data_IF_187438733416
#
_entry.id   IF_187438733416
#
_cell.length_a   1.000
_cell.length_b   1.000
_cell.length_c   1.000
_cell.angle_alpha   90.00
_cell.angle_beta   90.00
_cell.angle_gamma   90.00
#
_symmetry.space_group_name_H-M   'P 1'
#
loop_
_entity.id
_entity.type
_entity.pdbx_description
1 polymer ?
2 non-polymer ?
3 water ?
#
# COMPACT_ATOMS: atom_id res chain seq x y z
N UNK A 19 -13.27 14.57 21.38
CA UNK A 19 -13.15 13.85 20.08
C UNK A 19 -13.97 12.53 20.11
N UNK A 20 -14.85 12.36 19.14
CA UNK A 20 -15.51 11.08 18.87
C UNK A 20 -14.50 9.93 18.89
N UNK A 21 -14.86 8.80 19.49
CA UNK A 21 -13.98 7.64 19.57
C UNK A 21 -13.34 7.21 18.22
N UNK A 23 -12.63 9.14 15.74
CA UNK A 23 -11.65 10.17 15.36
C UNK A 23 -10.29 9.95 16.02
N UNK A 24 -10.31 9.41 17.24
CA UNK A 24 -9.09 9.13 17.99
C UNK A 24 -8.35 7.88 17.51
N UNK A 25 -9.06 6.98 16.83
CA UNK A 25 -8.49 5.66 16.50
C UNK A 25 -7.46 5.79 15.40
N UNK A 26 -7.76 6.53 14.35
CA UNK A 26 -6.78 6.71 13.29
C UNK A 26 -6.45 8.18 13.03
N UNK A 27 -6.33 8.96 14.11
CA UNK A 27 -5.85 10.33 14.02
C UNK A 27 -6.75 11.16 13.08
N UNK A 28 -8.05 10.95 13.16
CA UNK A 28 -9.01 11.72 12.37
C UNK A 28 -9.37 11.20 10.99
N UNK A 29 -8.77 10.11 10.55
CA UNK A 29 -9.18 9.47 9.29
C UNK A 29 -10.26 8.43 9.53
N UNK A 30 -11.27 8.40 8.65
CA UNK A 30 -12.29 7.39 8.70
C UNK A 30 -11.98 6.36 7.65
N UNK A 31 -11.82 5.10 8.09
CA UNK A 31 -11.61 4.02 7.11
C UNK A 31 -12.85 3.80 6.25
N UNK A 32 -12.68 3.80 4.94
CA UNK A 32 -13.75 3.45 4.01
C UNK A 32 -13.17 2.45 3.03
N UNK A 33 -13.77 1.26 2.96
CA UNK A 33 -13.29 0.19 2.11
C UNK A 33 -13.79 0.40 0.68
N UNK A 34 -12.89 0.33 -0.30
CA UNK A 34 -13.24 0.57 -1.70
C UNK A 34 -12.64 -0.54 -2.52
N UNK A 35 -13.43 -1.11 -3.43
CA UNK A 35 -12.86 -1.97 -4.46
C UNK A 35 -13.37 -1.54 -5.83
N UNK A 36 -12.53 -1.63 -6.83
CA UNK A 36 -12.90 -1.28 -8.20
C UNK A 36 -12.68 -2.47 -9.12
N UNK A 37 -13.47 -2.55 -10.19
CA UNK A 37 -13.18 -3.37 -11.31
C UNK A 37 -12.82 -2.45 -12.45
N UNK A 38 -11.88 -2.89 -13.29
CA UNK A 38 -11.32 -2.00 -14.31
C UNK A 38 -11.16 -2.74 -15.64
N UNK A 39 -10.87 -1.99 -16.69
CA UNK A 39 -10.62 -2.55 -18.04
C UNK A 39 -9.15 -2.80 -18.33
N UNK A 40 -8.36 -2.89 -17.27
CA UNK A 40 -6.93 -3.10 -17.36
C UNK A 40 -6.28 -2.55 -16.11
N UNK A 41 -4.94 -2.55 -16.13
CA UNK A 41 -4.16 -2.25 -14.96
C UNK A 41 -3.56 -0.85 -14.97
N UNK A 42 -3.76 -0.12 -16.07
CA UNK A 42 -3.30 1.25 -16.19
C UNK A 42 -4.35 2.30 -15.81
N UNK A 43 -4.18 2.92 -14.66
CA UNK A 43 -5.18 3.86 -14.15
C UNK A 43 -5.33 5.11 -14.97
N UNK A 44 -4.30 5.46 -15.73
CA UNK A 44 -4.34 6.72 -16.49
C UNK A 44 -5.24 6.56 -17.71
N UNK A 45 -5.25 5.36 -18.28
CA UNK A 45 -5.93 5.07 -19.55
C UNK A 45 -7.12 4.11 -19.50
N UNK A 46 -7.17 3.28 -18.46
CA UNK A 46 -8.07 2.13 -18.50
C UNK A 46 -9.41 2.47 -17.85
N UNK A 47 -10.47 1.88 -18.39
CA UNK A 47 -11.81 2.18 -17.92
C UNK A 47 -12.05 1.72 -16.48
N UNK A 48 -12.79 2.54 -15.77
CA UNK A 48 -13.38 2.12 -14.50
C UNK A 48 -14.74 1.47 -14.81
N UNK A 49 -14.97 0.24 -14.35
CA UNK A 49 -16.20 -0.49 -14.72
C UNK A 49 -17.16 -0.83 -13.54
N UNK A 50 -16.65 -0.80 -12.32
CA UNK A 50 -17.47 -0.99 -11.13
C UNK A 50 -16.72 -0.33 -10.02
N UNK A 51 -17.48 0.19 -9.06
CA UNK A 51 -16.92 0.68 -7.81
C UNK A 51 -17.87 0.41 -6.67
N UNK A 52 -17.35 -0.21 -5.60
CA UNK A 52 -18.06 -0.39 -4.34
C UNK A 52 -17.29 0.32 -3.24
N UNK A 53 -18.02 0.87 -2.26
CA UNK A 53 -17.42 1.54 -1.11
C UNK A 53 -18.21 1.18 0.13
N UNK A 54 -17.54 0.77 1.19
CA UNK A 54 -18.20 0.34 2.44
C UNK A 54 -17.62 1.10 3.60
N UNK A 55 -18.44 1.94 4.23
CA UNK A 55 -18.00 2.69 5.39
C UNK A 55 -17.98 1.77 6.59
N UNK A 56 -17.18 2.16 7.56
CA UNK A 56 -16.93 1.42 8.78
C UNK A 56 -17.44 2.31 9.93
N UNK A 57 -18.10 1.71 10.91
CA UNK A 57 -18.51 2.41 12.13
C UNK A 57 -17.79 1.86 13.35
N UNK A 59 -18.71 0.76 17.33
CA UNK A 59 -19.76 0.55 18.30
C UNK A 59 -19.42 1.10 19.68
N UNK A 60 -20.40 1.03 20.57
CA UNK A 60 -20.29 1.56 21.92
C UNK A 60 -19.14 0.95 22.73
N UNK A 61 -18.71 -0.24 22.34
CA UNK A 61 -17.58 -0.91 22.99
C UNK A 61 -16.21 -0.73 22.32
N UNK A 62 -16.20 0.00 21.22
CA UNK A 62 -14.95 0.37 20.53
C UNK A 62 -14.53 -0.59 19.44
N UNK A 63 -15.47 -1.43 19.02
CA UNK A 63 -15.26 -2.41 17.97
C UNK A 63 -15.77 -1.91 16.63
N UNK A 64 -15.00 -2.18 15.59
CA UNK A 64 -15.35 -1.74 14.24
C UNK A 64 -16.27 -2.76 13.57
N UNK A 65 -17.16 -2.25 12.73
CA UNK A 65 -18.07 -3.06 11.96
C UNK A 65 -18.35 -2.38 10.62
N UNK A 66 -18.66 -3.18 9.59
CA UNK A 66 -19.02 -2.58 8.30
C UNK A 66 -20.41 -1.93 8.39
N UNK A 67 -20.49 -0.68 7.99
CA UNK A 67 -21.74 0.08 8.13
C UNK A 67 -22.53 0.10 6.80
N UNK A 68 -22.26 1.05 5.92
CA UNK A 68 -23.05 1.11 4.70
C UNK A 68 -22.23 0.89 3.41
N UNK A 69 -22.85 0.16 2.47
CA UNK A 69 -22.27 -0.14 1.18
C UNK A 69 -22.95 0.65 0.05
N UNK A 70 -22.12 1.27 -0.77
CA UNK A 70 -22.51 1.88 -2.03
C UNK A 70 -21.93 0.96 -3.10
N UNK A 71 -22.63 0.82 -4.23
CA UNK A 71 -22.19 -0.03 -5.31
C UNK A 71 -22.83 0.45 -6.60
N UNK A 72 -21.97 0.69 -7.57
CA UNK A 72 -22.40 1.08 -8.92
C UNK A 72 -21.56 0.35 -9.96
N UNK A 73 -22.23 -0.08 -11.01
CA UNK A 73 -21.58 -0.47 -12.25
C UNK A 73 -21.43 0.77 -13.09
N UNK A 74 -20.30 0.88 -13.77
CA UNK A 74 -19.89 2.13 -14.42
C UNK A 74 -19.83 1.97 -15.92
N UNK A 75 -20.39 2.95 -16.62
CA UNK A 75 -20.28 3.02 -18.06
C UNK A 75 -18.86 3.53 -18.34
N UNK A 76 -18.10 2.81 -19.17
CA UNK A 76 -16.73 3.17 -19.50
C UNK A 76 -16.65 4.59 -19.99
N UNK A 77 -15.68 5.36 -19.51
CA UNK A 77 -15.61 6.77 -19.94
C UNK A 77 -15.26 6.84 -21.44
N UNK A 78 -15.64 7.94 -22.11
CA UNK A 78 -15.41 8.08 -23.56
C UNK A 78 -13.92 8.15 -23.85
N UNK A 79 -13.49 7.27 -24.74
CA UNK A 79 -12.07 7.11 -25.08
C UNK A 79 -11.31 6.15 -24.14
N UNK A 80 -11.99 5.49 -23.19
CA UNK A 80 -11.26 4.65 -22.25
C UNK A 80 -10.64 3.47 -23.00
N UNK A 81 -9.55 2.94 -22.47
CA UNK A 81 -8.98 1.72 -23.00
C UNK A 81 -9.57 0.54 -22.22
N UNK A 82 -9.92 -0.53 -22.93
CA UNK A 82 -10.36 -1.77 -22.34
C UNK A 82 -9.58 -2.89 -22.98
N UNK A 83 -8.77 -3.59 -22.19
CA UNK A 83 -8.02 -4.73 -22.68
C UNK A 83 -9.01 -5.88 -22.81
N UNK A 84 -9.16 -6.46 -24.00
CA UNK A 84 -10.17 -7.53 -24.15
C UNK A 84 -10.06 -8.71 -23.21
N UNK A 85 -8.85 -9.17 -22.97
CA UNK A 85 -8.62 -10.31 -22.05
C UNK A 85 -9.00 -9.93 -20.62
N UNK A 86 -8.61 -8.74 -20.19
CA UNK A 86 -8.99 -8.22 -18.85
C UNK A 86 -10.49 -8.24 -18.66
N UNK A 87 -11.20 -7.63 -19.60
CA UNK A 87 -12.65 -7.60 -19.52
C UNK A 87 -13.20 -9.02 -19.44
N UNK A 88 -12.72 -9.91 -20.32
CA UNK A 88 -13.14 -11.32 -20.30
C UNK A 88 -12.98 -11.97 -18.91
N UNK A 89 -11.88 -11.72 -18.22
CA UNK A 89 -11.66 -12.40 -16.93
C UNK A 89 -12.59 -11.88 -15.82
N UNK A 90 -12.98 -10.61 -15.91
CA UNK A 90 -13.91 -10.02 -14.92
C UNK A 90 -15.27 -10.61 -15.03
N UNK A 91 -15.60 -11.11 -16.21
CA UNK A 91 -16.93 -11.66 -16.48
C UNK A 91 -18.00 -10.60 -16.71
N UNK A 92 -17.58 -9.36 -16.85
CA UNK A 92 -18.52 -8.24 -17.01
C UNK A 92 -19.06 -8.21 -18.44
N UNK A 93 -20.36 -7.92 -18.54
CA UNK A 93 -21.09 -7.93 -19.79
C UNK A 93 -21.62 -6.52 -20.04
N UNK A 94 -20.92 -5.74 -20.83
CA UNK A 94 -21.17 -4.30 -20.92
C UNK A 94 -22.54 -3.95 -21.52
N UNK A 95 -23.06 -4.79 -22.39
CA UNK A 95 -24.31 -4.51 -23.07
C UNK A 95 -25.48 -5.30 -22.48
N UNK A 96 -25.30 -5.88 -21.30
CA UNK A 96 -26.38 -6.61 -20.68
C UNK A 96 -27.51 -5.64 -20.27
N UNK A 97 -28.75 -5.95 -20.66
CA UNK A 97 -29.88 -5.06 -20.42
C UNK A 97 -30.18 -4.74 -18.94
N UNK A 98 -29.72 -5.57 -18.02
CA UNK A 98 -29.88 -5.31 -16.59
C UNK A 98 -28.61 -4.81 -15.92
N UNK A 99 -27.61 -4.41 -16.71
CA UNK A 99 -26.38 -3.93 -16.09
C UNK A 99 -26.59 -2.70 -15.18
N UNK A 101 -25.68 0.36 -15.56
CA UNK A 101 -24.47 1.16 -15.50
C UNK A 101 -24.76 2.69 -15.49
N UNK A 102 -24.03 3.43 -14.69
CA UNK A 102 -24.17 4.88 -14.64
C UNK A 102 -22.83 5.55 -14.96
N UNK A 103 -22.88 6.83 -15.26
CA UNK A 103 -21.70 7.66 -15.44
C UNK A 103 -20.88 7.74 -14.17
N UNK A 104 -19.55 7.73 -14.32
CA UNK A 104 -18.68 7.74 -13.15
C UNK A 104 -18.87 8.96 -12.27
N UNK A 105 -19.12 10.12 -12.88
CA UNK A 105 -19.33 11.33 -12.07
C UNK A 105 -20.54 11.19 -11.14
N UNK A 106 -21.60 10.60 -11.65
CA UNK A 106 -22.83 10.44 -10.86
C UNK A 106 -22.59 9.49 -9.68
N UNK A 107 -21.89 8.39 -9.97
CA UNK A 107 -21.58 7.41 -8.94
C UNK A 107 -20.65 8.00 -7.88
N UNK A 108 -19.59 8.68 -8.28
CA UNK A 108 -18.68 9.32 -7.30
C UNK A 108 -19.37 10.42 -6.48
N UNK A 109 -20.19 11.22 -7.13
CA UNK A 109 -20.97 12.23 -6.42
C UNK A 109 -21.80 11.60 -5.29
N UNK A 110 -22.45 10.48 -5.57
CA UNK A 110 -23.31 9.86 -4.58
C UNK A 110 -22.48 9.23 -3.47
N UNK A 111 -21.43 8.51 -3.83
CA UNK A 111 -20.56 7.91 -2.82
C UNK A 111 -19.96 9.02 -1.94
N UNK A 112 -19.41 10.06 -2.55
CA UNK A 112 -18.76 11.16 -1.80
C UNK A 112 -19.68 11.82 -0.81
N UNK A 113 -20.89 12.07 -1.27
CA UNK A 113 -21.92 12.63 -0.42
C UNK A 113 -22.11 11.75 0.82
N UNK A 114 -22.25 10.46 0.60
CA UNK A 114 -22.43 9.53 1.72
C UNK A 114 -21.22 9.50 2.63
N UNK A 115 -20.03 9.57 2.06
CA UNK A 115 -18.82 9.61 2.85
C UNK A 115 -18.73 10.87 3.67
N UNK A 116 -19.07 12.01 3.08
CA UNK A 116 -19.00 13.26 3.85
C UNK A 116 -19.97 13.27 5.05
N UNK A 117 -21.12 12.65 4.89
CA UNK A 117 -22.08 12.51 5.95
C UNK A 117 -21.48 11.65 7.08
N UNK A 118 -20.78 10.59 6.69
CA UNK A 118 -20.14 9.72 7.66
C UNK A 118 -18.97 10.38 8.38
N UNK A 119 -18.23 11.24 7.70
CA UNK A 119 -17.13 11.96 8.32
C UNK A 119 -17.67 12.88 9.41
N UNK A 120 -18.77 13.55 9.12
CA UNK A 120 -19.41 14.43 10.09
C UNK A 120 -19.94 13.64 11.31
N UNK A 121 -20.58 12.51 11.08
CA UNK A 121 -21.09 11.68 12.17
C UNK A 121 -19.99 11.08 13.04
N UNK A 122 -18.78 10.92 12.50
CA UNK A 122 -17.65 10.33 13.24
C UNK A 122 -16.59 11.35 13.67
N UNK A 123 -16.83 12.65 13.46
CA UNK A 123 -15.84 13.67 13.85
C UNK A 123 -14.53 13.55 13.09
N UNK A 124 -14.58 13.06 11.87
CA UNK A 124 -13.36 12.79 11.11
C UNK A 124 -13.16 13.86 10.03
N UNK A 125 -11.92 14.07 9.66
CA UNK A 125 -11.54 15.13 8.74
C UNK A 125 -11.42 14.66 7.30
N UNK A 126 -11.17 13.36 7.11
CA UNK A 126 -10.93 12.76 5.80
C UNK A 126 -11.13 11.27 5.89
N UNK A 127 -11.47 10.67 4.76
CA UNK A 127 -11.52 9.22 4.65
C UNK A 127 -10.18 8.67 4.22
N UNK A 128 -9.89 7.45 4.61
CA UNK A 128 -8.72 6.77 4.13
C UNK A 128 -9.17 5.48 3.46
N UNK A 129 -8.76 5.32 2.19
CA UNK A 129 -9.18 4.14 1.46
C UNK A 129 -8.61 2.89 2.08
N UNK A 130 -9.44 1.89 2.30
CA UNK A 130 -9.00 0.57 2.77
C UNK A 130 -9.26 -0.42 1.62
N UNK A 131 -8.28 -1.26 1.33
CA UNK A 131 -8.40 -2.11 0.17
C UNK A 131 -7.39 -3.21 0.16
N UNK A 132 -7.65 -4.22 -0.64
CA UNK A 132 -6.69 -5.27 -0.81
C UNK A 132 -5.79 -4.91 -1.99
N UNK A 133 -4.53 -4.60 -1.68
CA UNK A 133 -3.57 -4.01 -2.64
C UNK A 133 -4.13 -2.65 -2.99
N UNK A 134 -4.32 -1.88 -1.92
CA UNK A 134 -5.17 -0.71 -1.90
C UNK A 134 -4.67 0.43 -2.79
N UNK A 135 -3.38 0.47 -3.05
CA UNK A 135 -2.84 1.54 -3.90
C UNK A 135 -3.37 1.41 -5.31
N UNK A 136 -3.71 0.20 -5.74
CA UNK A 136 -4.35 -0.03 -7.04
C UNK A 136 -5.72 0.70 -7.15
N UNK A 137 -6.58 0.49 -6.16
CA UNK A 137 -7.90 1.14 -6.09
C UNK A 137 -7.79 2.66 -5.94
N UNK A 138 -6.92 3.10 -5.06
CA UNK A 138 -6.68 4.54 -4.90
C UNK A 138 -6.25 5.22 -6.22
N UNK A 139 -5.37 4.59 -6.99
CA UNK A 139 -4.94 5.17 -8.26
C UNK A 139 -6.09 5.32 -9.23
N UNK A 140 -6.93 4.29 -9.30
CA UNK A 140 -8.10 4.37 -10.20
C UNK A 140 -9.10 5.43 -9.72
N UNK A 141 -9.28 5.52 -8.41
CA UNK A 141 -10.16 6.50 -7.83
C UNK A 141 -9.63 7.91 -8.11
N UNK A 142 -8.34 8.14 -7.90
CA UNK A 142 -7.75 9.46 -8.19
C UNK A 142 -7.90 9.80 -9.66
N UNK A 143 -7.73 8.82 -10.52
CA UNK A 143 -7.83 9.08 -11.96
C UNK A 143 -9.27 9.43 -12.36
N UNK A 144 -10.26 8.72 -11.82
CA UNK A 144 -11.65 9.04 -12.12
C UNK A 144 -12.03 10.46 -11.63
N UNK A 145 -11.61 10.80 -10.42
CA UNK A 145 -11.80 12.15 -9.88
C UNK A 145 -11.17 13.20 -10.79
N UNK A 146 -9.98 12.92 -11.33
CA UNK A 146 -9.30 13.84 -12.21
C UNK A 146 -10.04 14.02 -13.52
N UNK A 147 -10.66 12.93 -14.02
CA UNK A 147 -11.40 12.99 -15.30
C UNK A 147 -12.70 13.76 -15.18
N UNK A 148 -13.40 13.57 -14.08
CA UNK A 148 -14.71 14.18 -13.88
C UNK A 148 -14.58 15.63 -13.40
N UNK A 149 -13.43 16.02 -12.87
CA UNK A 149 -13.26 17.37 -12.28
C UNK A 149 -14.06 17.57 -10.99
N UNK A 150 -14.40 16.47 -10.31
CA UNK A 150 -15.11 16.56 -9.02
C UNK A 150 -14.23 17.23 -7.98
N UNK A 151 -14.86 18.08 -7.18
CA UNK A 151 -14.18 18.82 -6.15
C UNK A 151 -14.51 18.24 -4.77
N UNK A 152 -13.63 18.49 -3.82
CA UNK A 152 -13.84 18.04 -2.46
C UNK A 152 -13.89 16.51 -2.46
N UNK A 153 -12.84 15.88 -2.99
CA UNK A 153 -12.64 14.46 -2.82
C UNK A 153 -12.35 14.22 -1.33
N UNK A 154 -13.21 13.45 -0.65
CA UNK A 154 -13.03 13.24 0.77
C UNK A 154 -11.97 12.19 1.15
N UNK A 155 -11.38 11.51 0.17
CA UNK A 155 -10.36 10.52 0.45
C UNK A 155 -9.01 11.15 0.49
N UNK A 156 -8.15 10.68 1.39
CA UNK A 156 -6.72 10.97 1.30
C UNK A 156 -6.16 10.58 -0.11
N UNK A 157 -5.43 11.49 -0.78
CA UNK A 157 -4.97 11.21 -2.14
C UNK A 157 -3.85 10.17 -2.26
N UNK A 158 -3.19 9.84 -1.16
CA UNK A 158 -1.92 9.15 -1.25
C UNK A 158 -1.74 7.99 -0.24
N UNK A 159 -2.28 8.10 0.96
CA UNK A 159 -2.20 7.00 1.92
C UNK A 159 -3.46 6.14 1.87
N UNK A 160 -3.30 4.87 2.24
CA UNK A 160 -4.37 3.90 2.23
C UNK A 160 -4.03 2.78 3.19
N UNK A 161 -5.05 2.08 3.69
CA UNK A 161 -4.83 0.91 4.50
C UNK A 161 -4.94 -0.31 3.62
N UNK A 162 -3.83 -1.04 3.51
CA UNK A 162 -3.72 -2.24 2.68
C UNK A 162 -4.10 -3.48 3.48
N UNK A 163 -5.18 -4.15 3.10
CA UNK A 163 -5.49 -5.36 3.81
C UNK A 163 -4.52 -6.48 3.53
N UNK A 164 -3.76 -6.43 2.44
CA UNK A 164 -2.78 -7.50 2.17
C UNK A 164 -1.64 -7.43 3.22
N UNK A 165 -1.32 -6.21 3.65
CA UNK A 165 -0.38 -5.96 4.72
C UNK A 165 -0.95 -6.43 6.06
N UNK A 166 -2.21 -6.10 6.31
CA UNK A 166 -2.85 -6.52 7.58
C UNK A 166 -2.99 -7.99 7.67
N UNK A 167 -3.29 -8.62 6.56
CA UNK A 167 -3.42 -10.11 6.57
C UNK A 167 -2.07 -10.83 6.65
N UNK A 168 -1.04 -10.21 6.05
CA UNK A 168 0.32 -10.68 6.23
C UNK A 168 0.68 -10.76 7.71
N UNK A 169 0.43 -9.67 8.44
CA UNK A 169 0.69 -9.64 9.87
C UNK A 169 -0.15 -10.67 10.61
N UNK A 170 -1.46 -10.60 10.42
CA UNK A 170 -2.39 -11.33 11.26
C UNK A 170 -2.37 -12.81 10.96
N UNK A 171 -2.31 -13.16 9.67
CA UNK A 171 -2.46 -14.55 9.26
C UNK A 171 -1.30 -15.10 8.45
N UNK A 172 -0.31 -14.27 8.17
CA UNK A 172 0.77 -14.69 7.28
C UNK A 172 0.34 -14.97 5.84
N UNK A 173 -0.76 -14.35 5.40
CA UNK A 173 -1.32 -14.55 4.05
C UNK A 173 -1.48 -13.23 3.35
N UNK A 174 -1.15 -13.14 2.08
CA UNK A 174 -1.39 -11.90 1.30
C UNK A 174 -2.50 -11.97 0.25
N UNK A 175 -2.97 -13.18 -0.06
CA UNK A 175 -4.05 -13.37 -1.00
C UNK A 175 -5.39 -13.29 -0.28
N UNK A 176 -6.32 -12.54 -0.86
CA UNK A 176 -7.57 -12.15 -0.18
C UNK A 176 -8.38 -13.33 0.28
N UNK A 177 -8.60 -14.28 -0.62
CA UNK A 177 -9.37 -15.50 -0.31
C UNK A 177 -8.74 -16.34 0.80
N UNK A 178 -7.42 -16.48 0.72
CA UNK A 178 -6.66 -17.22 1.72
C UNK A 178 -6.61 -16.50 3.07
N UNK A 179 -6.60 -15.18 3.04
CA UNK A 179 -6.66 -14.39 4.26
C UNK A 179 -8.01 -14.58 4.95
N UNK A 180 -9.09 -14.41 4.19
CA UNK A 180 -10.46 -14.64 4.72
C UNK A 180 -10.68 -16.06 5.23
N UNK A 181 -10.09 -17.03 4.56
CA UNK A 181 -10.19 -18.42 4.99
C UNK A 181 -9.46 -18.57 6.35
N UNK A 182 -8.25 -18.02 6.42
CA UNK A 182 -7.48 -18.01 7.66
C UNK A 182 -8.24 -17.31 8.80
N UNK A 183 -8.97 -16.25 8.47
CA UNK A 183 -9.72 -15.49 9.48
C UNK A 183 -11.02 -16.17 9.93
N UNK A 184 -11.32 -17.34 9.34
CA UNK A 184 -12.55 -18.08 9.64
C UNK A 184 -13.76 -17.63 8.83
N UNK A 186 -16.14 -17.14 5.33
CA UNK A 186 -16.41 -17.82 4.05
C UNK A 186 -15.86 -16.95 2.90
N UNK A 187 -15.26 -17.59 1.89
CA UNK A 187 -14.91 -16.89 0.66
C UNK A 187 -14.90 -17.88 -0.50
N UNK A 188 -15.53 -17.50 -1.63
CA UNK A 188 -15.71 -18.40 -2.78
C UNK A 188 -14.56 -18.29 -3.79
N UNK A 189 -13.98 -19.44 -4.15
CA UNK A 189 -13.00 -19.53 -5.24
C UNK A 189 -13.74 -19.78 -6.56
N UNK A 190 -14.69 -18.90 -6.86
CA UNK A 190 -15.50 -18.99 -8.07
C UNK A 190 -14.81 -18.23 -9.20
N UNK A 191 -14.11 -17.15 -8.83
CA UNK A 191 -13.44 -16.23 -9.77
C UNK A 191 -14.32 -15.06 -10.25
N UNK A 192 -15.65 -15.27 -10.25
CA UNK A 192 -16.61 -14.28 -10.76
C UNK A 192 -17.27 -13.51 -9.60
N UNK A 193 -16.56 -12.50 -9.07
CA UNK A 193 -17.09 -11.66 -7.97
C UNK A 193 -17.10 -10.21 -8.32
N UNK A 194 -18.23 -9.57 -8.03
CA UNK A 194 -18.38 -8.14 -8.22
C UNK A 194 -17.63 -7.36 -7.14
N UNK A 195 -17.37 -6.09 -7.46
CA UNK A 195 -16.72 -5.20 -6.52
C UNK A 195 -17.46 -5.21 -5.14
N UNK A 196 -18.78 -5.40 -5.14
CA UNK A 196 -19.57 -5.42 -3.91
C UNK A 196 -19.18 -6.58 -2.95
N UNK A 197 -19.02 -7.76 -3.52
CA UNK A 197 -18.62 -8.94 -2.75
C UNK A 197 -17.24 -8.70 -2.14
N UNK A 198 -16.33 -8.16 -2.94
CA UNK A 198 -14.94 -8.02 -2.53
C UNK A 198 -14.80 -6.97 -1.43
N UNK A 199 -15.61 -5.93 -1.53
CA UNK A 199 -15.58 -4.82 -0.60
C UNK A 199 -16.17 -5.22 0.78
N UNK A 200 -17.26 -5.97 0.74
CA UNK A 200 -17.84 -6.49 1.95
C UNK A 200 -16.95 -7.51 2.67
N UNK A 201 -16.35 -8.42 1.93
CA UNK A 201 -15.36 -9.35 2.52
C UNK A 201 -14.11 -8.67 3.08
N UNK A 202 -13.62 -7.67 2.35
CA UNK A 202 -12.47 -6.88 2.76
C UNK A 202 -12.77 -6.04 4.01
N UNK A 203 -13.96 -5.46 4.06
CA UNK A 203 -14.38 -4.73 5.25
C UNK A 203 -14.46 -5.64 6.49
N UNK A 204 -14.98 -6.85 6.33
CA UNK A 204 -15.01 -7.83 7.39
C UNK A 204 -13.61 -8.27 7.83
N UNK A 205 -12.74 -8.55 6.86
CA UNK A 205 -11.32 -8.81 7.15
C UNK A 205 -10.64 -7.64 7.92
N UNK A 206 -10.81 -6.42 7.42
CA UNK A 206 -10.25 -5.22 8.07
C UNK A 206 -10.70 -5.09 9.53
N UNK A 207 -12.02 -5.05 9.75
CA UNK A 207 -12.59 -4.87 11.12
C UNK A 207 -12.21 -5.99 12.07
N UNK A 208 -12.19 -7.22 11.56
CA UNK A 208 -11.75 -8.41 12.35
C UNK A 208 -10.32 -8.28 12.82
N UNK A 209 -9.41 -7.79 11.97
CA UNK A 209 -8.00 -7.67 12.36
C UNK A 209 -7.84 -6.56 13.42
N UNK A 210 -8.37 -5.37 13.13
CA UNK A 210 -8.39 -4.27 14.11
C UNK A 210 -9.07 -4.71 15.42
N UNK A 211 -10.17 -5.42 15.32
CA UNK A 211 -10.83 -5.89 16.54
C UNK A 211 -10.05 -6.95 17.36
N UNK A 212 -9.34 -7.83 16.64
CA UNK A 212 -8.44 -8.77 17.30
C UNK A 212 -7.31 -8.04 18.02
N UNK A 213 -6.74 -7.05 17.36
CA UNK A 213 -5.69 -6.22 17.94
C UNK A 213 -6.18 -5.63 19.30
N UNK A 214 -7.40 -5.07 19.31
CA UNK A 214 -8.02 -4.59 20.53
C UNK A 214 -8.25 -5.68 21.57
N UNK A 215 -8.80 -6.80 21.13
CA UNK A 215 -9.06 -7.93 22.02
C UNK A 215 -7.78 -8.45 22.64
N UNK A 217 -5.26 -6.68 23.57
CA UNK A 217 -4.70 -5.63 24.42
C UNK A 217 -4.07 -4.46 23.67
N UNK A 218 -4.25 -4.38 22.36
CA UNK A 218 -3.49 -3.42 21.56
C UNK A 218 -4.01 -1.98 21.51
N UNK A 219 -5.23 -1.75 22.01
CA UNK A 219 -5.82 -0.42 21.96
C UNK A 219 -6.66 -0.10 23.20
CA UNK B 19 10.85 -25.45 6.40
C UNK B 19 11.32 -24.37 7.41
N UNK B 20 12.13 -23.42 6.96
CA UNK B 20 12.69 -22.39 7.86
C UNK B 20 11.56 -21.60 8.51
N UNK B 21 11.73 -21.20 9.78
CA UNK B 21 10.65 -20.49 10.46
C UNK B 21 10.25 -19.20 9.77
N UNK B 23 10.40 -18.65 6.58
CA UNK B 23 9.63 -19.10 5.40
C UNK B 23 8.16 -19.37 5.72
N UNK B 24 7.88 -19.74 6.97
CA UNK B 24 6.52 -20.01 7.41
C UNK B 24 5.74 -18.76 7.85
N UNK B 25 6.44 -17.66 8.13
CA UNK B 25 5.82 -16.46 8.66
C UNK B 25 5.04 -15.69 7.63
N UNK B 26 5.61 -15.52 6.42
CA UNK B 26 4.92 -14.76 5.39
C UNK B 26 4.80 -15.53 4.08
N UNK B 27 4.57 -16.82 4.19
CA UNK B 27 4.21 -17.65 3.03
C UNK B 27 5.35 -17.71 1.98
N UNK B 28 6.56 -17.88 2.50
CA UNK B 28 7.78 -17.94 1.70
C UNK B 28 8.40 -16.61 1.25
N UNK B 29 7.83 -15.48 1.66
CA UNK B 29 8.40 -14.19 1.32
C UNK B 29 9.24 -13.61 2.45
N UNK B 30 10.38 -13.04 2.06
CA UNK B 30 11.31 -12.41 2.99
C UNK B 30 11.05 -10.93 2.96
N UNK B 31 10.63 -10.37 4.10
CA UNK B 31 10.49 -8.93 4.10
C UNK B 31 11.85 -8.21 3.95
N UNK B 32 11.88 -7.19 3.10
CA UNK B 32 13.07 -6.38 2.90
C UNK B 32 12.61 -4.95 2.82
N UNK B 33 13.08 -4.11 3.73
CA UNK B 33 12.67 -2.72 3.79
C UNK B 33 13.39 -1.91 2.70
N UNK B 34 12.64 -1.12 1.93
CA UNK B 34 13.25 -0.26 0.91
C UNK B 34 12.71 1.15 1.03
N UNK B 35 13.60 2.13 0.93
CA UNK B 35 13.21 3.50 0.78
C UNK B 35 14.05 4.15 -0.30
N UNK B 36 13.38 4.94 -1.13
CA UNK B 36 14.03 5.65 -2.19
C UNK B 36 13.89 7.16 -1.98
N UNK B 37 14.88 7.91 -2.46
CA UNK B 37 14.76 9.34 -2.68
C UNK B 37 14.68 9.52 -4.17
N UNK B 38 13.92 10.52 -4.58
CA UNK B 38 13.55 10.66 -5.99
C UNK B 38 13.50 12.09 -6.41
N UNK B 39 13.45 12.30 -7.73
CA UNK B 39 13.36 13.64 -8.30
C UNK B 39 11.96 14.19 -8.41
N UNK B 40 10.98 13.46 -7.88
CA UNK B 40 9.59 13.90 -7.82
C UNK B 40 8.69 12.71 -7.56
N UNK B 41 7.39 12.91 -7.75
CA UNK B 41 6.42 11.89 -7.37
C UNK B 41 6.01 10.96 -8.51
N UNK B 42 6.49 11.20 -9.72
CA UNK B 42 6.10 10.40 -10.89
C UNK B 42 7.15 9.35 -11.24
N UNK B 43 6.82 8.09 -10.97
CA UNK B 43 7.75 6.97 -11.13
C UNK B 43 8.16 6.72 -12.58
N UNK B 44 7.32 7.17 -13.51
CA UNK B 44 7.60 7.01 -14.94
C UNK B 44 8.73 7.94 -15.43
N UNK B 45 8.79 9.15 -14.88
CA UNK B 45 9.64 10.18 -15.42
C UNK B 45 10.71 10.73 -14.53
N UNK B 46 10.56 10.50 -13.25
CA UNK B 46 11.35 11.24 -12.29
C UNK B 46 12.51 10.40 -11.81
N UNK B 47 13.62 11.08 -11.50
CA UNK B 47 14.86 10.37 -11.23
C UNK B 47 14.82 9.56 -9.92
N UNK B 48 15.46 8.40 -9.96
CA UNK B 48 15.88 7.71 -8.72
C UNK B 48 17.20 8.32 -8.30
N UNK B 49 17.26 8.85 -7.09
CA UNK B 49 18.46 9.50 -6.58
C UNK B 49 19.16 8.81 -5.38
N UNK B 50 18.45 7.97 -4.65
CA UNK B 50 19.07 7.17 -3.58
C UNK B 50 18.20 5.99 -3.38
N UNK B 51 18.77 4.87 -2.96
CA UNK B 51 18.02 3.70 -2.57
C UNK B 51 18.73 3.07 -1.37
N UNK B 52 17.96 2.72 -0.34
CA UNK B 52 18.48 1.96 0.80
C UNK B 52 17.57 0.76 0.96
N UNK B 53 18.16 -0.39 1.31
CA UNK B 53 17.39 -1.57 1.59
C UNK B 53 17.98 -2.26 2.80
N UNK B 54 17.10 -2.77 3.66
CA UNK B 54 17.49 -3.44 4.90
C UNK B 54 16.73 -4.76 4.97
N UNK B 55 17.45 -5.87 4.94
CA UNK B 55 16.82 -7.17 5.14
C UNK B 55 16.44 -7.33 6.62
N UNK B 56 15.46 -8.18 6.85
CA UNK B 56 14.99 -8.54 8.18
C UNK B 56 15.35 -9.99 8.42
N UNK B 57 15.78 -10.31 9.64
CA UNK B 57 16.00 -11.68 10.05
C UNK B 57 15.05 -12.04 11.19
N UNK B 59 15.07 -14.15 14.90
CA UNK B 59 15.95 -14.76 15.90
C UNK B 59 15.47 -16.11 16.40
N UNK B 60 16.23 -16.67 17.34
CA UNK B 60 15.98 -18.01 17.82
C UNK B 60 14.65 -18.10 18.55
N UNK B 61 14.18 -16.96 19.04
CA UNK B 61 12.91 -16.89 19.72
C UNK B 61 11.75 -16.44 18.84
N UNK B 62 11.99 -16.31 17.54
CA UNK B 62 10.92 -15.99 16.60
C UNK B 62 10.68 -14.50 16.42
N UNK B 63 11.56 -13.67 16.97
CA UNK B 63 11.41 -12.21 16.86
C UNK B 63 12.18 -11.68 15.67
N UNK B 64 11.56 -10.80 14.90
CA UNK B 64 12.22 -10.19 13.78
C UNK B 64 13.18 -9.12 14.26
N UNK B 65 14.27 -8.95 13.52
CA UNK B 65 15.22 -7.85 13.74
C UNK B 65 15.77 -7.36 12.40
N UNK B 66 16.15 -6.07 12.31
CA UNK B 66 16.80 -5.56 11.10
C UNK B 66 18.22 -6.13 10.87
N UNK B 67 18.50 -6.64 9.70
CA UNK B 67 19.74 -7.38 9.56
C UNK B 67 20.69 -6.62 8.66
N UNK B 68 20.74 -6.92 7.36
CA UNK B 68 21.78 -6.37 6.49
C UNK B 68 21.28 -5.12 5.77
N UNK B 69 22.10 -4.08 5.71
CA UNK B 69 21.75 -2.84 5.03
C UNK B 69 22.60 -2.59 3.77
N UNK B 70 21.96 -2.08 2.72
CA UNK B 70 22.62 -1.65 1.51
C UNK B 70 22.20 -0.19 1.28
N UNK B 71 23.08 0.61 0.73
CA UNK B 71 22.79 2.01 0.47
C UNK B 71 23.63 2.50 -0.69
N UNK B 72 22.99 3.20 -1.63
CA UNK B 72 23.69 3.79 -2.76
C UNK B 72 23.04 5.08 -3.12
N UNK B 73 23.87 6.09 -3.38
CA UNK B 73 23.40 7.27 -4.09
C UNK B 73 23.48 6.97 -5.60
N UNK B 74 22.43 7.40 -6.28
CA UNK B 74 22.21 7.04 -7.68
C UNK B 74 22.38 8.22 -8.60
N UNK B 75 23.09 7.97 -9.71
CA UNK B 75 23.17 8.96 -10.75
C UNK B 75 21.81 9.00 -11.47
N UNK B 76 21.25 10.20 -11.65
CA UNK B 76 20.00 10.32 -12.39
C UNK B 76 20.06 9.63 -13.77
N UNK B 77 19.10 8.77 -14.10
CA UNK B 77 19.11 8.13 -15.43
C UNK B 77 19.08 9.19 -16.57
N UNK B 78 19.71 8.89 -17.69
CA UNK B 78 19.69 9.80 -18.83
C UNK B 78 18.25 10.12 -19.22
N UNK B 79 17.89 11.39 -19.25
CA UNK B 79 16.54 11.83 -19.58
C UNK B 79 15.60 12.06 -18.39
N UNK B 80 16.04 11.75 -17.17
CA UNK B 80 15.20 11.84 -15.99
C UNK B 80 14.77 13.27 -15.65
N UNK B 81 13.59 13.40 -15.06
CA UNK B 81 13.11 14.69 -14.58
C UNK B 81 13.50 14.82 -13.10
N UNK B 82 14.02 15.98 -12.73
CA UNK B 82 14.33 16.26 -11.32
C UNK B 82 13.66 17.58 -10.93
N UNK B 83 12.64 17.53 -10.10
CA UNK B 83 11.97 18.72 -9.67
C UNK B 83 12.84 19.51 -8.69
N UNK B 84 13.01 20.83 -8.95
CA UNK B 84 13.69 21.71 -8.02
C UNK B 84 13.28 21.50 -6.57
N UNK B 85 11.99 21.30 -6.32
CA UNK B 85 11.47 21.12 -4.98
C UNK B 85 11.88 19.78 -4.34
N UNK B 86 12.09 18.73 -5.16
CA UNK B 86 12.62 17.50 -4.65
C UNK B 86 14.02 17.71 -4.09
N UNK B 87 14.85 18.45 -4.82
CA UNK B 87 16.22 18.71 -4.36
C UNK B 87 16.29 19.55 -3.09
N UNK B 88 15.39 20.52 -2.96
CA UNK B 88 15.30 21.31 -1.73
C UNK B 88 14.84 20.45 -0.57
N UNK B 89 13.85 19.61 -0.79
CA UNK B 89 13.37 18.74 0.25
C UNK B 89 14.44 17.77 0.80
N UNK B 90 15.17 17.12 -0.11
CA UNK B 90 16.15 16.11 0.28
C UNK B 90 17.50 16.64 0.68
N UNK B 91 17.84 17.85 0.25
CA UNK B 91 19.17 18.38 0.48
C UNK B 91 20.20 17.82 -0.51
N UNK B 92 19.73 17.14 -1.56
CA UNK B 92 20.65 16.45 -2.46
C UNK B 92 21.43 17.46 -3.29
N UNK B 93 22.74 17.23 -3.38
CA UNK B 93 23.65 18.01 -4.22
C UNK B 93 24.29 17.10 -5.27
N UNK B 94 23.73 17.15 -6.50
CA UNK B 94 24.09 16.21 -7.56
C UNK B 94 25.56 16.29 -7.97
N UNK B 95 26.16 17.46 -7.81
CA UNK B 95 27.51 17.66 -8.24
C UNK B 95 28.52 17.69 -7.11
N UNK B 96 28.10 17.36 -5.90
CA UNK B 96 29.04 17.35 -4.79
C UNK B 96 30.14 16.27 -5.06
N UNK B 97 31.41 16.66 -4.91
CA UNK B 97 32.54 15.75 -5.22
C UNK B 97 32.62 14.45 -4.42
N UNK B 98 31.98 14.39 -3.25
CA UNK B 98 31.94 13.17 -2.47
C UNK B 98 30.59 12.47 -2.52
N UNK B 99 29.74 12.83 -3.46
CA UNK B 99 28.43 12.16 -3.57
C UNK B 99 28.53 10.66 -3.82
N UNK B 101 27.96 8.76 -6.33
CA UNK B 101 26.77 8.23 -6.95
C UNK B 101 27.16 7.22 -8.03
N UNK B 102 26.31 6.20 -8.19
CA UNK B 102 26.56 5.08 -9.11
C UNK B 102 25.37 4.89 -10.03
N UNK B 103 25.63 4.19 -11.12
CA UNK B 103 24.60 3.84 -12.07
C UNK B 103 23.58 2.94 -11.40
N UNK B 104 22.30 3.21 -11.68
CA UNK B 104 21.21 2.48 -11.08
C UNK B 104 21.31 1.01 -11.36
N UNK B 105 21.78 0.63 -12.55
CA UNK B 105 21.90 -0.80 -12.87
C UNK B 105 22.90 -1.51 -11.94
N UNK B 106 24.02 -0.87 -11.67
CA UNK B 106 25.04 -1.43 -10.76
C UNK B 106 24.54 -1.51 -9.31
N UNK B 107 23.81 -0.50 -8.88
CA UNK B 107 23.33 -0.47 -7.51
C UNK B 107 22.30 -1.61 -7.33
N UNK B 108 21.29 -1.68 -8.19
CA UNK B 108 20.29 -2.73 -8.10
C UNK B 108 20.87 -4.13 -8.16
N UNK B 109 21.81 -4.36 -9.07
CA UNK B 109 22.44 -5.66 -9.21
C UNK B 109 23.10 -6.09 -7.90
N UNK B 110 23.77 -5.15 -7.25
CA UNK B 110 24.46 -5.43 -6.01
C UNK B 110 23.44 -5.71 -4.90
N UNK B 111 22.43 -4.86 -4.79
CA UNK B 111 21.38 -5.05 -3.79
C UNK B 111 20.71 -6.42 -4.00
N UNK B 112 20.31 -6.70 -5.25
CA UNK B 112 19.59 -7.95 -5.58
C UNK B 112 20.39 -9.22 -5.25
N UNK B 113 21.68 -9.17 -5.57
CA UNK B 113 22.60 -10.22 -5.20
C UNK B 113 22.60 -10.41 -3.69
N UNK B 114 22.62 -9.33 -2.92
CA UNK B 114 22.62 -9.41 -1.46
C UNK B 114 21.33 -10.02 -0.93
N UNK B 115 20.21 -9.62 -1.54
CA UNK B 115 18.91 -10.12 -1.13
C UNK B 115 18.78 -11.63 -1.43
N UNK B 116 19.22 -12.06 -2.60
CA UNK B 116 19.21 -13.50 -2.93
C UNK B 116 19.93 -14.34 -1.89
N UNK B 117 21.03 -13.82 -1.38
CA UNK B 117 21.78 -14.47 -0.32
C UNK B 117 20.92 -14.57 0.97
N UNK B 118 20.19 -13.50 1.30
CA UNK B 118 19.27 -13.47 2.43
C UNK B 118 18.12 -14.45 2.26
N UNK B 119 17.61 -14.54 1.02
CA UNK B 119 16.55 -15.49 0.68
C UNK B 119 16.94 -16.94 1.02
N UNK B 120 18.09 -17.35 0.49
CA UNK B 120 18.62 -18.67 0.74
C UNK B 120 18.84 -18.96 2.20
N UNK B 121 19.37 -18.00 2.94
CA UNK B 121 19.63 -18.19 4.37
C UNK B 121 18.32 -18.23 5.22
N UNK B 122 17.21 -17.75 4.66
CA UNK B 122 15.92 -17.76 5.33
C UNK B 122 14.93 -18.79 4.75
N UNK B 123 15.37 -19.59 3.78
CA UNK B 123 14.53 -20.60 3.13
C UNK B 123 13.37 -20.00 2.33
N UNK B 124 13.53 -18.75 1.89
CA UNK B 124 12.45 -17.99 1.22
C UNK B 124 12.66 -17.97 -0.29
N UNK B 125 11.60 -17.78 -1.04
CA UNK B 125 11.61 -17.88 -2.49
C UNK B 125 11.63 -16.51 -3.16
N UNK B 126 11.08 -15.49 -2.49
CA UNK B 126 11.04 -14.13 -3.01
C UNK B 126 11.13 -13.14 -1.89
N UNK B 127 11.40 -11.90 -2.25
CA UNK B 127 11.39 -10.80 -1.33
C UNK B 127 10.09 -10.06 -1.48
N UNK B 128 9.62 -9.51 -0.37
CA UNK B 128 8.46 -8.62 -0.41
C UNK B 128 8.95 -7.28 0.14
N UNK B 129 8.69 -6.21 -0.61
CA UNK B 129 9.13 -4.87 -0.20
C UNK B 129 8.31 -4.37 0.96
N UNK B 130 9.00 -3.84 1.97
CA UNK B 130 8.41 -3.17 3.08
C UNK B 130 8.80 -1.71 3.00
N UNK B 131 7.82 -0.84 3.19
CA UNK B 131 8.10 0.58 3.14
C UNK B 131 6.99 1.42 3.74
N UNK B 132 7.30 2.68 4.05
CA UNK B 132 6.29 3.57 4.55
C UNK B 132 5.62 4.24 3.37
N UNK B 133 4.33 3.93 3.18
CA UNK B 133 3.65 4.16 1.88
C UNK B 133 4.41 3.40 0.81
N UNK B 134 4.44 2.07 1.01
CA UNK B 134 5.31 1.15 0.27
C UNK B 134 5.07 1.09 -1.25
N UNK B 135 3.87 1.36 -1.66
CA UNK B 135 3.59 1.39 -3.09
C UNK B 135 4.38 2.44 -3.81
N UNK B 136 4.66 3.55 -3.14
CA UNK B 136 5.50 4.57 -3.76
C UNK B 136 6.87 3.97 -4.14
N UNK B 137 7.53 3.36 -3.16
CA UNK B 137 8.86 2.83 -3.34
C UNK B 137 8.83 1.64 -4.32
N UNK B 138 7.82 0.78 -4.25
CA UNK B 138 7.73 -0.31 -5.22
C UNK B 138 7.59 0.22 -6.64
N UNK B 139 6.82 1.27 -6.81
CA UNK B 139 6.65 1.86 -8.17
C UNK B 139 7.96 2.37 -8.73
N UNK B 140 8.78 3.00 -7.89
CA UNK B 140 10.07 3.51 -8.35
C UNK B 140 11.06 2.39 -8.61
N UNK B 141 11.04 1.35 -7.77
CA UNK B 141 11.88 0.20 -7.97
C UNK B 141 11.55 -0.50 -9.31
N UNK B 142 10.26 -0.67 -9.59
CA UNK B 142 9.84 -1.40 -10.79
C UNK B 142 10.22 -0.61 -12.02
N UNK B 143 10.16 0.73 -11.93
CA UNK B 143 10.46 1.62 -13.06
C UNK B 143 11.94 1.60 -13.36
N UNK B 144 12.76 1.50 -12.30
CA UNK B 144 14.22 1.35 -12.44
C UNK B 144 14.58 -0.01 -13.00
N UNK B 145 13.92 -1.05 -12.52
CA UNK B 145 14.11 -2.39 -13.05
C UNK B 145 13.76 -2.44 -14.57
N UNK B 146 12.69 -1.77 -14.95
CA UNK B 146 12.29 -1.71 -16.36
C UNK B 146 13.34 -0.97 -17.16
N UNK B 147 13.77 0.22 -16.70
CA UNK B 147 14.79 0.98 -17.42
C UNK B 147 16.07 0.19 -17.69
N UNK B 148 16.53 -0.51 -16.64
CA UNK B 148 17.80 -1.26 -16.68
C UNK B 148 17.72 -2.62 -17.39
N UNK B 149 16.51 -3.15 -17.57
CA UNK B 149 16.34 -4.47 -18.17
C UNK B 149 16.75 -5.62 -17.27
N UNK B 150 16.80 -5.41 -15.94
CA UNK B 150 17.18 -6.47 -15.05
C UNK B 150 16.06 -7.52 -15.05
N UNK B 151 16.41 -8.75 -15.31
CA UNK B 151 15.44 -9.83 -15.33
C UNK B 151 15.43 -10.52 -13.98
N UNK B 152 16.58 -10.53 -13.31
CA UNK B 152 16.72 -11.18 -12.00
C UNK B 152 16.37 -10.24 -10.85
N UNK B 153 15.09 -9.93 -10.77
CA UNK B 153 14.58 -9.11 -9.69
C UNK B 153 13.92 -10.06 -8.67
N UNK B 154 14.43 -10.14 -7.44
CA UNK B 154 13.86 -11.03 -6.41
C UNK B 154 12.63 -10.54 -5.70
N UNK B 155 12.21 -9.30 -5.95
CA UNK B 155 11.06 -8.73 -5.32
C UNK B 155 9.77 -9.12 -6.03
N UNK B 156 8.73 -9.31 -5.25
CA UNK B 156 7.40 -9.34 -5.78
C UNK B 156 7.10 -8.04 -6.50
N UNK B 157 6.46 -8.14 -7.65
CA UNK B 157 6.22 -6.98 -8.48
C UNK B 157 5.06 -6.12 -8.01
N UNK B 158 4.12 -6.66 -7.25
CA UNK B 158 2.98 -5.89 -6.84
C UNK B 158 2.54 -5.83 -5.39
N UNK B 159 2.78 -6.92 -4.67
CA UNK B 159 2.61 -6.96 -3.23
C UNK B 159 3.69 -6.21 -2.47
N UNK B 160 3.29 -5.48 -1.45
CA UNK B 160 4.21 -4.89 -0.49
C UNK B 160 3.61 -4.82 0.90
N UNK B 161 4.46 -4.66 1.90
CA UNK B 161 4.00 -4.43 3.27
C UNK B 161 4.15 -2.94 3.62
N UNK B 162 3.03 -2.29 3.88
CA UNK B 162 3.00 -0.88 4.12
C UNK B 162 3.05 -0.57 5.61
N UNK B 163 4.10 0.09 6.09
CA UNK B 163 4.19 0.40 7.50
C UNK B 163 3.26 1.55 7.90
N UNK B 164 2.74 2.30 6.93
CA UNK B 164 1.71 3.29 7.25
C UNK B 164 0.44 2.56 7.73
N UNK B 165 0.14 1.42 7.08
CA UNK B 165 -0.99 0.59 7.41
C UNK B 165 -0.74 -0.04 8.80
N UNK B 166 0.44 -0.61 8.97
CA UNK B 166 0.79 -1.26 10.22
C UNK B 166 0.76 -0.33 11.41
N UNK B 167 1.32 0.87 11.23
CA UNK B 167 1.34 1.88 12.29
C UNK B 167 -0.05 2.42 12.59
N UNK B 168 -0.91 2.47 11.59
CA UNK B 168 -2.31 2.89 11.78
C UNK B 168 -2.99 1.93 12.73
N UNK B 169 -2.80 0.64 12.46
CA UNK B 169 -3.27 -0.40 13.35
C UNK B 169 -2.68 -0.27 14.76
N UNK B 170 -1.36 -0.25 14.87
CA UNK B 170 -0.71 -0.38 16.19
C UNK B 170 -0.74 0.89 17.01
N UNK B 171 -0.58 2.04 16.37
CA UNK B 171 -0.44 3.32 17.06
C UNK B 171 -1.43 4.38 16.58
N UNK B 172 -2.29 4.07 15.64
CA UNK B 172 -3.20 5.06 15.11
C UNK B 172 -2.52 6.18 14.32
N UNK B 173 -1.33 5.94 13.79
CA UNK B 173 -0.51 6.97 13.17
C UNK B 173 -0.13 6.54 11.77
N UNK B 174 -0.23 7.45 10.80
CA UNK B 174 0.18 7.17 9.43
C UNK B 174 1.46 7.88 9.03
N UNK B 175 1.86 8.89 9.81
CA UNK B 175 3.07 9.63 9.53
C UNK B 175 4.23 8.95 10.22
N UNK B 176 5.31 8.71 9.45
CA UNK B 176 6.45 7.91 9.92
C UNK B 176 7.07 8.43 11.23
N UNK B 177 7.37 9.73 11.27
CA UNK B 177 7.95 10.33 12.47
C UNK B 177 7.08 10.11 13.69
N UNK B 178 5.79 10.40 13.54
CA UNK B 178 4.82 10.24 14.62
C UNK B 178 4.61 8.81 15.02
N UNK B 179 4.65 7.89 14.04
CA UNK B 179 4.54 6.48 14.33
C UNK B 179 5.72 6.04 15.21
N UNK B 180 6.94 6.43 14.82
CA UNK B 180 8.12 6.02 15.60
C UNK B 180 8.07 6.56 17.02
N UNK B 181 7.63 7.81 17.18
CA UNK B 181 7.45 8.41 18.49
C UNK B 181 6.43 7.68 19.36
N UNK B 182 5.30 7.30 18.77
CA UNK B 182 4.29 6.49 19.45
C UNK B 182 4.88 5.13 19.86
N UNK B 183 5.77 4.60 19.02
CA UNK B 183 6.42 3.33 19.32
C UNK B 183 7.45 3.39 20.46
N UNK B 184 7.82 4.60 20.89
CA UNK B 184 8.86 4.79 21.87
C UNK B 184 10.27 4.89 21.27
N UNK B 186 13.26 7.12 19.13
CA UNK B 186 13.66 8.48 18.78
C UNK B 186 13.51 8.67 17.26
N UNK B 187 12.88 9.76 16.85
CA UNK B 187 12.87 10.14 15.45
C UNK B 187 13.19 11.64 15.35
N UNK B 188 14.30 11.96 14.69
CA UNK B 188 14.77 13.35 14.56
C UNK B 188 13.92 14.14 13.57
N UNK B 189 13.28 15.20 14.02
CA UNK B 189 12.59 16.15 13.13
C UNK B 189 13.66 16.87 12.30
N UNK B 190 14.18 16.17 11.29
CA UNK B 190 15.38 16.60 10.55
C UNK B 190 15.07 17.71 9.57
N UNK B 191 16.13 18.31 9.05
CA UNK B 191 15.99 19.37 8.05
C UNK B 191 16.33 18.90 6.64
N UNK B 192 16.97 17.74 6.55
CA UNK B 192 17.21 17.08 5.29
C UNK B 192 16.76 15.62 5.42
N UNK B 193 15.83 15.26 4.56
CA UNK B 193 15.35 13.88 4.44
C UNK B 193 16.43 12.93 3.86
N UNK B 194 16.67 11.79 4.56
CA UNK B 194 17.57 10.72 4.09
C UNK B 194 16.89 9.32 4.02
N UNK B 195 17.25 8.56 2.98
CA UNK B 195 16.70 7.22 2.76
C UNK B 195 17.33 6.17 3.69
N UNK B 196 18.60 6.36 4.00
CA UNK B 196 19.27 5.45 4.91
C UNK B 196 18.57 5.53 6.28
N UNK B 197 18.25 6.75 6.72
CA UNK B 197 17.60 7.00 8.01
C UNK B 197 16.16 6.49 8.06
N UNK B 198 15.38 6.76 7.00
CA UNK B 198 13.98 6.29 6.95
C UNK B 198 13.95 4.76 6.88
N UNK B 199 14.91 4.16 6.19
CA UNK B 199 14.94 2.70 6.05
C UNK B 199 15.24 2.02 7.42
N UNK B 200 16.16 2.60 8.17
CA UNK B 200 16.59 2.04 9.45
C UNK B 200 15.43 2.12 10.44
N UNK B 201 14.76 3.25 10.49
CA UNK B 201 13.62 3.48 11.36
C UNK B 201 12.38 2.71 10.94
N UNK B 202 12.13 2.64 9.64
CA UNK B 202 11.03 1.83 9.11
C UNK B 202 11.21 0.34 9.45
N UNK B 203 12.44 -0.15 9.33
CA UNK B 203 12.76 -1.52 9.67
C UNK B 203 12.46 -1.80 11.15
N UNK B 204 12.87 -0.89 12.04
CA UNK B 204 12.57 -1.01 13.47
C UNK B 204 11.07 -0.96 13.71
N UNK B 205 10.40 -0.02 13.05
CA UNK B 205 8.97 0.12 13.15
C UNK B 205 8.25 -1.19 12.77
N UNK B 206 8.70 -1.79 11.69
CA UNK B 206 8.08 -2.99 11.12
C UNK B 206 8.27 -4.16 12.04
N UNK B 207 9.50 -4.36 12.49
CA UNK B 207 9.84 -5.48 13.35
C UNK B 207 9.13 -5.33 14.66
N UNK B 208 8.99 -4.09 15.14
CA UNK B 208 8.40 -3.84 16.46
C UNK B 208 6.94 -4.24 16.46
N UNK B 209 6.25 -3.93 15.38
CA UNK B 209 4.83 -4.22 15.26
C UNK B 209 4.59 -5.70 15.07
N UNK B 210 5.38 -6.37 14.22
CA UNK B 210 5.26 -7.82 14.04
C UNK B 210 5.60 -8.56 15.38
N UNK B 211 6.61 -8.07 16.07
CA UNK B 211 6.98 -8.65 17.34
C UNK B 211 5.91 -8.41 18.40
N UNK B 212 5.29 -7.23 18.40
CA UNK B 212 4.19 -6.99 19.33
C UNK B 212 3.01 -7.94 19.10
N UNK B 213 2.63 -8.14 17.84
CA UNK B 213 1.61 -9.15 17.49
C UNK B 213 1.95 -10.49 18.16
N UNK B 214 3.22 -10.88 18.08
CA UNK B 214 3.63 -12.15 18.64
C UNK B 214 3.58 -12.15 20.18
N UNK B 215 4.05 -11.06 20.78
CA UNK B 215 4.01 -10.89 22.25
C UNK B 215 2.58 -11.01 22.73
N UNK B 217 0.28 -12.87 21.57
CA UNK B 217 -0.28 -14.19 21.34
C UNK B 217 -0.77 -14.42 19.92
N UNK B 218 -0.36 -13.55 19.00
CA UNK B 218 -0.84 -13.61 17.62
C UNK B 218 -0.16 -14.59 16.66
N UNK B 219 0.99 -15.15 17.03
CA UNK B 219 1.70 -16.11 16.16
C UNK B 219 2.42 -17.24 16.93
#
# INVERSE_FOLDING_TARGET
XSEDNFDDEFDGSLPSGPRHPXARRFRGYLPVVVDVETGGFNSATDALLEIAATTVGXDEKGFLFPEHTYFFRIEPFEGANIEPAALEFTGIKLDHPLRXAVQEEAALTEIFRGIRKALKANGCKRAILVGHNSSFDLGFLNAAVARTGIKRNPFHPFSSFDTATLAGLAYGQTVLAKACQAAGXEFDNREAHSARYDTEKTAELFCGIVNRWKEXGGWXDDDD
XSEDNFDDEFDGSLPSGPRHPXARRFRGYLPVVVDVETGGFNSATDALLEIAATTVGXDEKGFLFPEHTYFFRIEPFEGANIEPAALEFTGIKLDHPLRXAVQEEAALTEIFRGIRKALKANGCKRAILVGHNSSFDLGFLNAAVARTGIKRNPFHPFSSFDTATLAGLAYGQTVLAKACQAAGXEFDNREAHSARYDTEKTAELFCGIVNRWKEXGGWXDDDD
#
